data_IF_061498422037
#
_entry.id   IF_061498422037
#
_cell.length_a   1.000
_cell.length_b   1.000
_cell.length_c   1.000
_cell.angle_alpha   90.00
_cell.angle_beta   90.00
_cell.angle_gamma   90.00
#
_symmetry.space_group_name_H-M   'P 1'
#
loop_
_entity.id
_entity.type
_entity.pdbx_description
1 polymer ?
#
# COMPACT_ATOMS: atom_id res chain seq x y z
N UNK A 1 -5.01 -1.79 -12.49
CA UNK A 1 -5.45 -1.44 -11.66
C UNK A 1 -4.88 -2.46 -10.21
N UNK A 2 -5.79 -3.13 -10.03
CA UNK A 2 -5.53 -4.00 -8.73
C UNK A 2 -4.54 -4.73 -8.33
N UNK A 3 -3.53 -4.98 -9.33
CA UNK A 3 -1.55 -5.63 -9.11
C UNK A 3 -1.15 -4.15 -8.77
N UNK A 4 -1.44 -3.20 -9.49
CA UNK A 4 -0.93 -1.91 -9.56
C UNK A 4 -0.77 -1.40 -7.84
N UNK A 5 -2.07 -1.49 -7.55
CA UNK A 5 -2.11 -0.57 -6.17
C UNK A 5 -1.16 -1.79 -4.97
N UNK A 6 -1.64 -3.12 -5.21
CA UNK A 6 -1.00 -4.17 -4.50
C UNK A 6 0.46 -3.76 -4.60
N UNK A 7 1.57 -3.67 -5.77
CA UNK A 7 2.49 -3.15 -6.00
C UNK A 7 2.52 -2.09 -5.03
N UNK A 8 1.96 -0.97 -5.63
CA UNK A 8 2.73 0.41 -4.05
C UNK A 8 2.13 -0.02 -3.16
N UNK A 9 1.61 -1.17 -2.11
CA UNK A 9 1.65 -1.53 -0.98
C UNK A 9 2.80 -2.29 -0.54
N UNK A 10 3.33 -3.21 -1.51
CA UNK A 10 4.36 -3.82 -1.22
C UNK A 10 5.64 -2.75 -1.49
N UNK A 11 5.97 -2.03 -2.14
CA UNK A 11 6.59 -0.81 -2.01
C UNK A 11 7.00 -0.21 -0.89
N UNK A 12 5.97 0.41 -0.38
CA UNK A 12 6.03 1.13 0.81
C UNK A 12 6.62 0.25 2.25
N UNK A 13 5.73 -1.23 1.69
CA UNK A 13 6.30 -1.71 3.07
C UNK A 13 8.12 -2.19 3.11
N UNK A 14 8.28 -2.76 1.74
CA UNK A 14 9.86 -2.88 1.13
C UNK A 14 10.74 -1.75 1.76
N UNK A 15 10.18 -0.71 1.00
CA UNK A 15 11.50 0.43 1.32
C UNK A 15 11.25 1.18 2.30
N UNK A 16 10.14 0.54 3.08
CA UNK A 16 10.07 1.21 4.51
C UNK A 16 9.37 2.91 4.51
N UNK A 17 8.57 2.76 3.45
CA UNK A 17 8.23 4.41 2.80
C UNK A 17 7.29 4.63 3.54
N UNK A 18 7.32 5.61 5.27
CA UNK A 18 5.97 6.05 5.85
C UNK A 18 5.39 7.21 5.01
N UNK A 19 4.19 7.04 5.11
CA UNK A 19 3.40 8.07 4.75
C UNK A 19 2.63 8.66 6.01
N UNK A 20 2.60 10.05 6.38
CA UNK A 20 1.39 11.01 7.14
C UNK A 20 0.26 10.66 7.14
N UNK A 21 -0.34 10.39 5.80
CA UNK A 21 -1.48 9.96 4.91
C UNK A 21 -1.34 9.08 4.17
N UNK A 22 -2.42 8.08 3.92
CA UNK A 22 -2.64 7.57 3.10
C UNK A 22 -4.37 7.36 2.61
N UNK A 23 -4.47 8.72 1.55
CA UNK A 23 -6.14 8.78 0.89
C UNK A 23 -6.04 8.63 -0.28
N UNK A 24 -7.22 7.67 -0.87
CA UNK A 24 -7.37 7.92 -2.50
C UNK A 24 -7.08 9.75 -3.31
N UNK A 25 -7.19 10.44 -2.75
CA UNK A 25 -6.71 11.81 -3.11
C UNK A 25 -5.08 12.05 -3.21
N UNK A 26 -4.39 11.47 -2.82
CA UNK A 26 -2.72 11.14 -2.92
C UNK A 26 -2.06 10.26 -3.83
N UNK A 27 -3.17 9.37 -4.69
CA UNK A 27 -2.60 8.35 -5.18
C UNK A 27 -3.04 8.65 -6.38
N UNK A 28 -2.43 8.30 -7.32
CA UNK A 28 -2.49 9.00 -8.91
C UNK A 28 -2.44 7.50 -9.65
N UNK A 29 -3.20 7.38 -10.95
CA UNK A 29 -2.95 5.99 -11.65
C UNK A 29 -2.43 6.64 -12.95
N UNK A 30 -0.89 5.65 -13.38
CA UNK A 30 -0.97 5.93 -14.88
C UNK A 30 -1.03 5.17 -15.53
N UNK A 31 -2.03 5.55 -16.58
CA UNK A 31 -2.54 4.51 -17.92
C UNK A 31 -1.43 4.57 -18.91
N UNK A 32 -1.14 3.15 -19.07
CA UNK A 32 -0.13 2.87 -20.21
C UNK A 32 -0.75 2.25 -20.94
N UNK A 33 -0.30 2.64 -22.29
CA UNK A 33 -0.55 1.83 -23.95
C UNK A 33 -0.56 0.21 -23.50
N UNK A 34 0.43 -0.39 -22.98
CA UNK A 34 0.94 -1.52 -22.88
C UNK A 34 0.87 -2.09 -21.55
N UNK A 35 0.11 -3.38 -20.84
CA UNK A 35 0.27 -3.79 -19.86
C UNK A 35 -0.24 -2.74 -18.65
N UNK A 36 -0.33 -3.29 -17.77
CA UNK A 36 -0.79 -2.75 -16.37
C UNK A 36 -0.30 -1.68 -16.06
N UNK A 37 -1.22 -0.40 -15.27
CA UNK A 37 -0.92 1.07 -15.78
C UNK A 37 0.18 0.79 -14.15
N UNK A 38 0.38 1.81 -13.58
CA UNK A 38 1.35 2.38 -12.32
C UNK A 38 1.11 3.30 -11.68
N UNK A 39 0.45 2.82 -10.22
CA UNK A 39 0.02 3.67 -9.12
C UNK A 39 1.63 4.33 -8.51
N UNK A 40 1.12 5.66 -8.45
CA UNK A 40 2.01 6.83 -7.96
C UNK A 40 1.17 7.03 -6.24
N UNK A 41 2.18 7.45 -5.19
CA UNK A 41 1.90 8.40 -4.24
C UNK A 41 2.69 9.93 -4.07
N UNK A 42 1.61 10.49 -4.47
CA UNK A 42 2.21 12.39 -5.19
C UNK A 42 2.21 13.24 -3.68
N UNK A 43 1.41 12.74 -2.81
CA UNK A 43 1.64 14.01 -1.51
C UNK A 43 2.00 13.18 -0.32
N UNK A 44 2.22 13.60 0.95
CA UNK A 44 2.12 13.06 2.44
C UNK A 44 2.94 12.03 2.81
N UNK A 45 4.09 11.59 1.90
CA UNK A 45 5.31 11.05 2.12
C UNK A 45 6.23 11.54 3.26
N UNK A 46 5.97 10.72 4.52
CA UNK A 46 7.41 10.78 5.37
C UNK A 46 6.75 10.90 6.85
N UNK A 47 7.55 10.78 8.01
CA UNK A 47 7.28 10.71 9.32
C UNK A 47 7.04 11.90 10.02
N UNK A 48 5.48 11.93 10.93
CA UNK A 48 5.23 12.90 11.76
C UNK A 48 5.67 12.42 12.95
N UNK A 49 6.56 10.95 13.51
CA UNK A 49 6.40 11.13 14.84
C UNK A 49 7.34 11.96 15.41
N UNK A 50 6.85 11.98 16.56
CA UNK A 50 7.53 13.05 17.60
C UNK A 50 8.80 12.07 17.89
N UNK A 51 9.11 10.68 18.22
CA UNK A 51 10.00 10.02 18.34
C UNK A 51 10.02 8.92 17.42
N UNK A 52 11.19 9.13 16.59
CA UNK A 52 10.66 8.00 14.96
C UNK A 52 11.55 7.05 15.60
N UNK A 53 11.04 6.38 16.10
CA UNK A 53 11.20 4.21 16.30
C UNK A 53 11.35 3.69 15.28
N UNK A 54 10.56 4.15 14.12
CA UNK A 54 10.20 3.29 13.26
C UNK A 54 11.44 3.78 12.28
N UNK A 55 12.22 4.73 12.38
CA UNK A 55 13.89 4.71 12.04
C UNK A 55 15.21 3.91 12.41
N UNK A 56 14.69 3.58 13.92
CA UNK A 56 15.57 2.85 14.15
C UNK A 56 15.11 1.15 14.45
N UNK A 57 13.72 0.99 14.23
CA UNK A 57 13.56 -0.77 13.96
C UNK A 57 12.61 -0.84 13.25
N UNK A 58 12.81 -1.79 12.62
CA UNK A 58 12.22 -2.48 11.08
C UNK A 58 10.99 -2.71 11.26
N UNK A 59 10.51 -3.55 12.58
CA UNK A 59 9.81 -4.00 13.11
C UNK A 59 8.30 -3.17 13.18
N UNK A 60 8.74 -1.95 13.84
CA UNK A 60 7.87 -0.86 13.98
C UNK A 60 7.13 -0.13 12.42
N UNK A 61 8.48 0.32 11.79
CA UNK A 61 8.27 0.77 10.75
C UNK A 61 7.20 0.25 9.82
N UNK A 62 7.24 -1.42 9.83
CA UNK A 62 6.35 -2.09 8.93
C UNK A 62 5.01 -1.82 9.39
N UNK A 63 5.20 -2.28 10.96
CA UNK A 63 3.78 -2.26 11.36
C UNK A 63 2.95 -1.16 11.23
N UNK A 64 3.56 -0.15 11.44
CA UNK A 64 3.16 1.20 11.30
C UNK A 64 2.90 1.57 9.34
N UNK A 65 3.51 1.03 8.82
CA UNK A 65 3.00 1.06 7.56
C UNK A 65 1.85 0.27 7.12
N UNK A 66 1.43 -1.36 7.71
CA UNK A 66 0.54 -1.93 7.56
C UNK A 66 -0.79 -1.45 8.30
N UNK A 67 -0.49 -0.84 9.85
CA UNK A 67 -1.55 -0.07 10.04
C UNK A 67 -2.37 1.15 9.17
N UNK A 68 -1.68 2.16 8.68
CA UNK A 68 -1.89 3.02 7.64
C UNK A 68 -2.58 2.41 6.27
N UNK A 69 -2.07 1.24 5.89
CA UNK A 69 -2.13 0.29 4.98
C UNK A 69 -3.88 0.24 5.17
N UNK A 70 -4.36 -0.37 6.21
CA UNK A 70 -5.07 -1.15 6.69
C UNK A 70 -6.31 -0.22 6.88
N UNK A 71 -5.96 0.90 7.20
CA UNK A 71 -6.87 2.29 7.85
C UNK A 71 -7.03 3.01 6.07
N UNK A 72 -6.24 2.92 4.87
CA UNK A 72 -6.64 2.88 3.56
C UNK A 72 -7.62 2.31 3.14
N UNK A 73 -7.76 1.17 3.55
CA UNK A 73 -8.44 -0.06 2.93
C UNK A 73 -10.39 -0.15 3.55
N UNK A 74 -9.95 0.27 4.89
CA UNK A 74 -11.19 0.93 5.83
C UNK A 74 -11.73 1.82 5.06
N UNK A 75 -11.06 2.99 4.69
CA UNK A 75 -11.39 3.92 4.43
C UNK A 75 -12.03 4.08 2.49
N UNK A 76 -11.51 3.39 1.86
CA UNK A 76 -11.94 3.21 0.82
C UNK A 76 -13.35 2.11 1.00
N UNK A 77 -13.65 1.36 1.75
CA UNK A 77 -14.65 -0.06 1.86
C UNK A 77 -15.87 1.49 2.26
N UNK A 78 -15.31 2.47 3.27
CA UNK A 78 -16.82 3.32 4.21
C UNK A 78 -17.04 4.33 2.62
N UNK A 79 -16.12 4.74 2.07
CA UNK A 79 -16.45 5.91 1.41
C UNK A 79 -17.14 5.34 0.25
N UNK A 80 -16.38 4.39 -0.70
CA UNK A 80 -17.21 3.14 -1.54
C UNK A 80 -18.16 2.66 -1.21
N UNK A 81 -19.16 2.15 0.21
CA UNK A 81 -19.74 1.46 0.49
C UNK A 81 -20.86 0.72 -0.50
N UNK A 82 -21.27 1.57 -1.19
CA UNK A 82 -22.43 1.60 -2.06
C UNK A 82 -21.89 1.25 -3.61
N UNK A 83 -20.40 0.59 -3.74
CA UNK A 83 -19.87 0.25 -4.78
C UNK A 83 -19.10 -1.39 -4.19
N UNK A 84 -20.17 -1.92 -5.16
CA UNK A 84 -19.61 -3.65 -4.68
C UNK A 84 -18.14 -4.47 -5.21
N UNK A 85 -17.64 -3.34 -6.22
CA UNK A 85 -16.50 -3.39 -7.13
C UNK A 85 -15.11 -3.21 -6.22
N UNK A 86 -15.43 -2.67 -5.00
CA UNK A 86 -14.37 -1.99 -4.09
C UNK A 86 -13.94 -3.30 -2.94
N UNK A 87 -15.14 -4.01 -3.09
CA UNK A 87 -14.71 -5.23 -1.76
C UNK A 87 -13.77 -5.95 -2.57
N UNK A 88 -14.48 -6.43 -3.89
CA UNK A 88 -13.72 -7.28 -4.86
C UNK A 88 -12.21 -7.29 -5.37
N UNK A 89 -12.07 -5.81 -5.52
CA UNK A 89 -11.03 -5.34 -5.67
C UNK A 89 -9.70 -5.58 -4.68
N UNK A 90 -10.10 -5.23 -3.35
CA UNK A 90 -9.26 -5.18 -2.13
C UNK A 90 -9.10 -6.64 -1.69
N UNK A 91 -10.15 -7.61 -2.17
CA UNK A 91 -9.74 -9.02 -2.30
C UNK A 91 -8.76 -9.30 -3.25
N UNK A 92 -9.12 -9.05 -4.20
CA UNK A 92 -8.06 -9.14 -5.90
C UNK A 92 -6.73 -8.74 -5.38
N UNK A 93 -6.50 -7.69 -4.46
CA UNK A 93 -5.11 -7.01 -3.84
C UNK A 93 -4.89 -8.14 -2.93
N UNK A 94 -5.36 -8.70 -1.69
CA UNK A 94 -4.95 -10.05 -1.34
C UNK A 94 -4.36 -11.19 -1.81
N UNK A 95 -5.14 -11.73 -2.76
CA UNK A 95 -4.95 -12.47 -3.29
C UNK A 95 -3.37 -12.42 -3.91
N UNK A 96 -3.32 -11.55 -5.11
CA UNK A 96 -2.13 -11.12 -5.42
C UNK A 96 -0.65 -10.71 -4.52
N UNK A 97 -0.77 -10.15 -3.67
CA UNK A 97 0.05 -9.92 -2.39
C UNK A 97 0.65 -11.08 -1.33
N UNK A 98 -0.32 -12.53 -1.71
CA UNK A 98 0.27 -13.70 -1.02
C UNK A 98 1.16 -14.48 -2.23
N UNK A 99 1.35 -14.16 -3.35
CA UNK A 99 1.73 -14.85 -4.51
C UNK A 99 3.29 -14.09 -4.52
N UNK A 100 3.35 -12.76 -3.99
CA UNK A 100 4.22 -12.07 -4.25
C UNK A 100 5.51 -11.92 -2.73
N UNK A 101 4.47 -12.49 -1.54
CA UNK A 101 5.61 -12.68 -0.37
C UNK A 101 6.33 -13.98 -0.32
N UNK A 102 6.07 -15.42 -1.42
CA UNK A 102 6.23 -16.32 -0.97
C UNK A 102 7.92 -16.16 -1.94
N UNK A 103 7.50 -15.35 -3.43
CA UNK A 103 9.22 -14.69 -3.94
C UNK A 103 10.05 -13.82 -2.89
N UNK A 104 9.53 -13.51 -1.86
CA UNK A 104 10.08 -12.30 -1.08
C UNK A 104 11.52 -13.29 0.13
N UNK A 105 10.26 -14.09 0.55
CA UNK A 105 11.17 -15.28 1.41
C UNK A 105 12.49 -15.98 1.19
N UNK A 106 12.23 -16.63 -0.81
CA UNK A 106 13.29 -16.97 -1.25
C UNK A 106 14.83 -16.51 -1.52
N UNK A 107 14.63 -15.03 -1.16
CA UNK A 107 16.15 -13.96 -1.46
C UNK A 107 16.18 -13.30 -0.22
N UNK A 108 15.92 -14.13 0.96
CA UNK A 108 16.71 -13.61 2.08
C UNK A 108 17.65 -14.74 2.97
N UNK A 109 18.35 -15.86 2.15
CA UNK A 109 19.31 -16.53 2.48
C UNK A 109 20.75 -15.72 1.51
#
# INVERSE_FOLDING_TARGET
MAQSLGSLADYLLRERIITKNLKQRNLVYQIRDQGPGRMFLVDDVGDTDFIPLSRFCKIWAEKKIQRKWTRFEQHLLRSFAHNPWIGELIAKIHVTRRSGEAKYRSCQI
#
